data_IF_515294286917
#
_entry.id   IF_515294286917
#
_cell.length_a   1.000
_cell.length_b   1.000
_cell.length_c   1.000
_cell.angle_alpha   90.00
_cell.angle_beta   90.00
_cell.angle_gamma   90.00
#
_symmetry.space_group_name_H-M   'P 1'
#
loop_
_entity.id
_entity.type
_entity.pdbx_description
1 polymer ?
#
# COMPACT_ATOMS: atom_id res chain seq x y z
N UNK A 1 -58.59 -23.01 -2.08
CA UNK A 1 -58.12 -22.35 -1.19
C UNK A 1 -56.12 -21.83 -1.82
N UNK A 2 -56.33 -21.01 -2.37
CA UNK A 2 -54.49 -20.66 -2.18
C UNK A 2 -53.78 -20.78 -1.71
N UNK A 3 -52.70 -20.49 -1.94
CA UNK A 3 -51.37 -20.70 -1.02
C UNK A 3 -51.15 -19.66 -0.39
N UNK A 4 -50.27 -18.73 1.10
CA UNK A 4 -49.22 -18.54 0.86
C UNK A 4 -48.42 -19.10 2.10
N UNK A 5 -47.32 -19.63 1.89
CA UNK A 5 -46.29 -19.94 2.36
C UNK A 5 -45.55 -18.87 3.15
N UNK A 6 -45.60 -18.80 4.66
CA UNK A 6 -44.61 -17.71 4.75
C UNK A 6 -43.18 -19.02 5.71
N UNK A 7 -42.49 -19.15 4.23
CA UNK A 7 -40.82 -19.49 4.57
C UNK A 7 -40.74 -17.80 4.99
N UNK A 8 -40.20 -17.38 6.13
CA UNK A 8 -39.37 -16.36 6.33
C UNK A 8 -38.09 -16.63 6.23
N UNK A 9 -37.79 -16.27 4.92
CA UNK A 9 -36.52 -16.74 4.08
C UNK A 9 -35.18 -15.52 5.14
N UNK A 10 -34.24 -16.38 5.64
CA UNK A 10 -33.52 -15.95 6.05
C UNK A 10 -32.33 -15.66 5.32
N UNK A 11 -32.82 -14.32 4.70
CA UNK A 11 -31.86 -13.58 3.86
C UNK A 11 -31.38 -12.03 4.39
N UNK A 12 -31.01 -12.09 6.04
CA UNK A 12 -30.55 -11.18 6.56
C UNK A 12 -28.84 -11.29 7.13
N UNK A 13 -28.30 -12.22 6.49
CA UNK A 13 -26.96 -12.59 6.71
C UNK A 13 -26.09 -12.30 5.38
N UNK A 14 -25.65 -11.18 5.53
CA UNK A 14 -24.28 -10.53 4.86
C UNK A 14 -25.03 -9.53 3.63
N UNK A 15 -25.77 -9.33 4.03
CA UNK A 15 -25.50 -7.34 2.80
C UNK A 15 -24.51 -7.07 3.33
N UNK A 16 -23.33 -7.67 2.34
CA UNK A 16 -21.93 -6.79 1.85
C UNK A 16 -22.46 -5.30 1.13
N UNK A 17 -21.63 -4.32 2.68
CA UNK A 17 -22.13 -2.77 2.77
C UNK A 17 -21.21 -2.25 1.36
N UNK A 18 -21.48 -2.11 0.12
CA UNK A 18 -20.79 -1.80 -0.89
C UNK A 18 -20.84 -0.11 -1.05
N UNK A 19 -19.12 0.50 -1.24
CA UNK A 19 -19.23 2.35 -1.37
C UNK A 19 -18.61 2.02 -2.74
N UNK A 20 -18.18 3.20 -4.01
CA UNK A 20 -17.80 3.34 -4.73
C UNK A 20 -16.68 4.67 -4.80
N UNK A 21 -15.84 3.87 -4.98
CA UNK A 21 -14.76 4.40 -5.15
C UNK A 21 -14.19 5.08 -7.15
N UNK A 22 -14.05 6.64 -7.43
CA UNK A 22 -13.55 6.65 -8.39
C UNK A 22 -11.99 6.85 -8.66
N UNK A 23 -11.12 6.06 -8.98
CA UNK A 23 -9.83 6.33 -9.44
C UNK A 23 -9.44 7.74 -10.19
N UNK A 24 -8.85 8.51 -10.14
CA UNK A 24 -7.97 9.66 -11.06
C UNK A 24 -8.31 8.97 -12.50
N UNK A 25 -7.84 8.27 -13.03
CA UNK A 25 -7.87 7.43 -14.39
C UNK A 25 -9.40 6.78 -14.60
N UNK A 26 -9.89 6.57 -13.78
CA UNK A 26 -10.95 5.75 -13.80
C UNK A 26 -12.13 6.70 -14.41
N UNK A 27 -12.74 5.92 -15.65
CA UNK A 27 -14.21 6.81 -16.38
C UNK A 27 -15.24 6.05 -15.23
N UNK A 28 -15.36 4.71 -14.53
CA UNK A 28 -16.19 4.09 -13.85
C UNK A 28 -15.46 3.84 -12.34
N UNK A 29 -16.82 3.76 -11.59
CA UNK A 29 -16.36 3.50 -10.11
C UNK A 29 -15.63 2.20 -9.90
N UNK A 30 -14.82 1.74 -9.09
CA UNK A 30 -14.67 0.51 -8.36
C UNK A 30 -15.88 0.41 -7.31
N UNK A 31 -16.53 -0.97 -6.90
CA UNK A 31 -17.49 -1.14 -6.21
C UNK A 31 -16.28 -1.81 -5.41
N UNK A 32 -16.08 -1.64 -3.53
CA UNK A 32 -15.79 -2.32 -2.57
C UNK A 32 -16.43 -1.99 -1.70
N UNK A 33 -16.21 -3.60 -0.87
CA UNK A 33 -16.71 -3.63 0.53
C UNK A 33 -15.88 -2.52 1.58
N UNK A 34 -17.22 -2.24 2.39
CA UNK A 34 -16.77 -1.62 3.18
C UNK A 34 -16.01 -1.75 4.43
N UNK A 35 -15.87 -3.63 4.53
CA UNK A 35 -14.81 -4.09 5.51
C UNK A 35 -13.45 -3.07 5.26
N UNK A 36 -13.39 -3.60 4.07
CA UNK A 36 -12.48 -3.48 3.18
C UNK A 36 -11.89 -2.58 2.90
N UNK A 37 -12.21 -1.24 2.57
CA UNK A 37 -12.17 0.28 2.34
C UNK A 37 -12.05 0.82 3.71
N UNK A 38 -12.39 0.28 4.69
CA UNK A 38 -12.59 1.17 6.34
C UNK A 38 -11.33 0.94 6.85
N UNK A 39 -10.55 0.49 6.23
CA UNK A 39 -8.96 0.19 5.93
C UNK A 39 -8.11 1.25 5.86
N UNK A 40 -8.88 2.35 4.90
CA UNK A 40 -8.20 2.86 4.49
C UNK A 40 -8.62 4.00 5.57
N UNK A 41 -7.91 5.19 6.15
CA UNK A 41 -8.19 5.72 7.65
C UNK A 41 -9.06 6.94 7.21
N UNK A 42 -8.45 7.23 5.70
CA UNK A 42 -9.70 9.09 5.30
C UNK A 42 -10.75 8.50 4.76
N UNK A 43 -11.33 7.15 4.30
CA UNK A 43 -12.58 6.94 3.70
C UNK A 43 -13.20 6.57 5.09
N UNK A 44 -12.54 5.64 6.25
CA UNK A 44 -13.18 5.35 7.52
C UNK A 44 -14.02 7.05 8.18
N UNK A 45 -12.99 7.85 8.40
CA UNK A 45 -13.33 8.79 8.67
C UNK A 45 -14.45 9.57 7.72
N UNK A 46 -14.43 9.79 7.15
CA UNK A 46 -15.46 10.36 5.89
C UNK A 46 -16.67 9.84 5.93
N UNK A 47 -16.57 8.73 6.14
CA UNK A 47 -17.71 8.21 6.09
C UNK A 47 -18.55 7.89 7.43
N UNK A 48 -17.72 7.86 8.41
CA UNK A 48 -18.07 8.46 9.50
C UNK A 48 -18.87 9.95 10.14
N UNK A 49 -18.26 10.69 9.78
CA UNK A 49 -18.41 11.82 9.45
C UNK A 49 -19.78 12.67 8.65
N UNK A 50 -20.02 11.78 7.79
CA UNK A 50 -20.76 12.22 6.68
C UNK A 50 -22.09 11.32 6.36
N UNK A 51 -21.79 9.94 6.62
CA UNK A 51 -22.64 8.43 6.12
C UNK A 51 -21.98 8.09 4.92
N UNK A 52 -22.81 6.81 4.55
CA UNK A 52 -22.47 6.35 3.34
C UNK A 52 -23.62 7.32 2.07
N UNK A 53 -22.68 7.14 1.29
CA UNK A 53 -22.52 8.10 -0.03
C UNK A 53 -23.17 7.00 -1.36
N UNK A 54 -24.43 7.70 -2.00
CA UNK A 54 -25.19 7.20 -3.09
C UNK A 54 -24.06 7.51 -4.62
N UNK A 55 -23.38 8.85 -4.00
CA UNK A 55 -22.32 8.91 -5.04
C UNK A 55 -20.83 8.42 -4.89
N UNK A 56 -19.95 8.24 -6.27
CA UNK A 56 -18.48 7.92 -6.10
C UNK A 56 -17.91 8.93 -5.09
N UNK A 57 -16.63 8.21 -4.44
CA UNK A 57 -16.31 9.05 -3.61
C UNK A 57 -15.00 9.38 -4.65
N UNK A 58 -14.58 10.49 -5.02
CA UNK A 58 -13.82 10.74 -5.81
C UNK A 58 -11.96 10.61 -4.82
N UNK A 59 -10.77 9.82 -5.96
CA UNK A 59 -9.59 9.31 -5.62
C UNK A 59 -8.93 10.16 -6.55
N UNK A 60 -8.98 11.64 -6.72
CA UNK A 60 -7.98 12.15 -7.98
C UNK A 60 -6.73 12.16 -7.69
N UNK A 61 -6.04 11.54 -6.88
CA UNK A 61 -4.67 11.47 -6.78
C UNK A 61 -4.26 9.83 -6.69
N UNK A 62 -5.20 8.74 -7.49
CA UNK A 62 -4.82 7.01 -6.89
C UNK A 62 -5.34 6.93 -8.29
N UNK A 63 -4.57 6.58 -9.13
CA UNK A 63 -4.41 5.59 -10.08
C UNK A 63 -5.66 4.37 -10.01
N UNK A 64 -5.98 3.36 -10.63
CA UNK A 64 -7.25 2.57 -10.45
C UNK A 64 -6.49 1.10 -10.31
N UNK A 65 -5.11 1.45 -11.05
CA UNK A 65 -4.45 0.03 -10.67
C UNK A 65 -3.79 -0.06 -9.84
N UNK A 66 -3.55 1.11 -9.06
CA UNK A 66 -2.50 1.44 -7.59
C UNK A 66 -3.43 1.20 -6.69
N UNK A 67 -4.90 1.77 -7.07
CA UNK A 67 -6.02 1.54 -5.70
C UNK A 67 -6.20 0.20 -5.93
N UNK A 68 -6.20 -0.63 -6.77
CA UNK A 68 -6.23 -2.20 -6.54
C UNK A 68 -5.75 -2.99 -5.81
N UNK A 69 -3.90 -2.92 -6.03
CA UNK A 69 -2.88 -3.36 -5.33
C UNK A 69 -3.71 -2.84 -3.58
N UNK A 70 -3.84 -1.75 -3.42
CA UNK A 70 -3.64 -1.10 -1.97
C UNK A 70 -5.22 -1.98 -1.68
N UNK A 71 -6.18 -2.14 -2.44
CA UNK A 71 -7.48 -3.24 -2.14
C UNK A 71 -6.91 -4.45 -1.51
N UNK A 72 -6.12 -4.90 -2.57
CA UNK A 72 -5.56 -6.34 -2.70
C UNK A 72 -5.36 -6.08 -1.37
N UNK A 73 -4.08 -5.16 -0.31
CA UNK A 73 -3.61 -5.80 0.80
C UNK A 73 -4.22 -5.56 1.52
N UNK A 74 -5.57 -4.20 1.90
CA UNK A 74 -6.28 -4.63 2.68
C UNK A 74 -7.62 -5.26 2.85
N UNK A 75 -7.74 -6.17 2.00
CA UNK A 75 -8.17 -7.28 2.05
C UNK A 75 -7.34 -8.83 2.89
N UNK A 76 -5.88 -8.84 1.96
CA UNK A 76 -5.11 -9.89 2.41
C UNK A 76 -4.84 -9.53 4.32
N UNK A 77 -5.27 -8.37 4.66
CA UNK A 77 -4.96 -7.79 6.06
C UNK A 77 -6.55 -8.04 6.86
N UNK A 78 -7.51 -8.50 6.31
CA UNK A 78 -8.59 -7.63 6.39
C UNK A 78 -8.97 -7.91 8.39
N UNK A 79 -8.65 -9.13 8.65
CA UNK A 79 -8.16 -9.56 9.82
C UNK A 79 -7.33 -8.99 11.34
N UNK A 80 -6.43 -8.31 10.44
CA UNK A 80 -5.00 -7.62 11.38
C UNK A 80 -5.40 -6.44 11.70
N UNK A 81 -5.27 -6.61 13.17
CA UNK A 81 -5.43 -5.42 14.42
C UNK A 81 -4.28 -4.12 13.51
N UNK A 82 -5.30 -2.81 13.21
CA UNK A 82 -4.68 -1.84 12.83
C UNK A 82 -3.51 -0.65 13.87
N UNK A 83 -3.71 -1.28 14.70
CA UNK A 83 -2.45 -0.71 16.18
C UNK A 83 -1.70 -0.57 14.89
N UNK A 84 -0.91 0.92 15.27
CA UNK A 84 0.33 1.36 14.85
C UNK A 84 1.63 0.68 15.28
N UNK A 85 1.99 -0.92 14.51
CA UNK A 85 3.20 -1.30 14.92
C UNK A 85 4.58 -0.16 14.71
N UNK A 86 4.99 -0.14 15.98
CA UNK A 86 6.57 0.86 15.73
C UNK A 86 7.18 -0.48 15.16
N UNK A 87 7.95 0.45 14.29
CA UNK A 87 9.39 -0.53 13.31
C UNK A 87 10.40 -1.12 14.29
N UNK A 88 9.95 -1.85 15.49
CA UNK A 88 11.17 -2.29 16.16
C UNK A 88 12.09 -3.00 15.48
N UNK A 89 11.59 -3.76 14.22
CA UNK A 89 12.43 -4.87 13.64
C UNK A 89 12.05 -4.95 12.20
N UNK A 90 13.41 -4.86 11.20
CA UNK A 90 12.97 -5.01 9.59
C UNK A 90 12.24 -6.36 9.39
N UNK A 91 12.09 -7.23 10.27
CA UNK A 91 11.65 -8.73 10.06
C UNK A 91 9.88 -8.46 8.98
N UNK A 92 9.89 -9.20 8.02
CA UNK A 92 8.39 -9.55 7.17
C UNK A 92 8.07 -10.84 7.54
N UNK A 93 6.48 -11.12 7.19
CA UNK A 93 5.95 -12.76 7.31
C UNK A 93 6.23 -12.63 5.48
N UNK A 94 5.79 -13.44 5.20
CA UNK A 94 6.42 -14.13 3.62
C UNK A 94 5.29 -13.84 3.04
N UNK A 95 3.98 -13.26 3.39
CA UNK A 95 3.01 -13.26 2.48
C UNK A 95 3.06 -11.54 2.49
N UNK A 96 3.22 -10.65 3.14
CA UNK A 96 3.67 -9.38 3.16
C UNK A 96 5.00 -9.18 2.32
N UNK A 97 6.19 -10.15 2.26
CA UNK A 97 7.23 -9.90 1.17
C UNK A 97 6.89 -10.31 -0.08
N UNK A 98 6.10 -11.18 -0.27
CA UNK A 98 5.82 -11.67 -1.97
C UNK A 98 4.80 -10.89 -2.35
N UNK A 99 3.84 -10.69 -1.50
CA UNK A 99 3.59 -9.42 -1.63
C UNK A 99 3.89 -7.76 -2.55
N UNK A 100 4.69 -7.46 -1.60
CA UNK A 100 5.43 -6.02 -1.77
C UNK A 100 6.59 -6.54 -2.78
N UNK A 101 7.30 -7.55 -3.17
CA UNK A 101 8.07 -8.63 -4.44
C UNK A 101 7.58 -8.15 -5.79
N UNK A 102 6.17 -8.97 -5.40
CA UNK A 102 5.10 -9.00 -6.92
C UNK A 102 5.29 -7.21 -7.43
N UNK A 103 4.76 -6.11 -6.83
CA UNK A 103 4.48 -4.67 -6.58
C UNK A 103 5.78 -4.01 -6.80
N UNK A 104 6.84 -4.23 -6.38
CA UNK A 104 8.41 -3.43 -6.43
C UNK A 104 8.59 -2.39 -7.53
N UNK A 105 7.88 -2.97 -8.74
CA UNK A 105 8.49 -1.72 -9.68
C UNK A 105 7.18 -0.67 -9.73
N UNK A 106 6.28 -0.50 -8.57
CA UNK A 106 5.26 0.34 -8.35
C UNK A 106 5.37 0.79 -6.87
N UNK A 107 6.14 0.16 -6.70
CA UNK A 107 6.91 0.65 -4.80
C UNK A 107 5.97 2.03 -4.65
N UNK A 108 7.04 2.90 -5.28
CA UNK A 108 7.11 4.40 -5.11
C UNK A 108 5.23 5.14 -4.90
N UNK A 109 4.92 4.48 -6.66
CA UNK A 109 3.40 5.06 -6.44
C UNK A 109 2.36 4.24 -5.42
N UNK A 110 2.62 3.36 -5.16
CA UNK A 110 1.61 2.67 -3.71
C UNK A 110 2.00 3.36 -2.38
N UNK A 111 3.36 3.58 -2.13
CA UNK A 111 3.54 4.67 -0.82
C UNK A 111 3.12 5.84 -1.12
N UNK A 112 2.97 6.71 -2.18
CA UNK A 112 2.70 7.76 -2.43
C UNK A 112 0.79 7.82 -1.76
N UNK A 113 0.28 6.30 -2.77
CA UNK A 113 -1.18 6.15 -2.68
C UNK A 113 -1.47 5.72 -1.40
N UNK A 114 -0.71 4.78 -0.54
CA UNK A 114 -1.11 4.35 0.75
C UNK A 114 -0.68 5.44 1.73
N UNK A 115 -0.19 6.42 1.65
CA UNK A 115 0.33 8.07 2.23
C UNK A 115 -1.23 8.51 2.27
N UNK A 116 -1.53 8.92 1.06
CA UNK A 116 -2.58 9.63 0.62
C UNK A 116 -4.04 8.72 1.17
N UNK A 117 -3.83 7.42 1.20
CA UNK A 117 -5.48 6.89 1.47
C UNK A 117 -5.48 6.81 3.38
N UNK A 118 -3.89 6.94 3.65
CA UNK A 118 -3.78 6.64 5.64
C UNK A 118 -3.92 5.14 5.73
N UNK A 119 -2.99 3.93 5.01
CA UNK A 119 -2.57 3.23 5.18
C UNK A 119 -1.10 3.04 5.52
N UNK A 120 -0.96 3.16 6.95
CA UNK A 120 -0.08 3.06 7.52
C UNK A 120 1.16 1.87 7.35
N UNK A 121 -0.03 0.60 7.85
CA UNK A 121 0.91 -0.50 7.55
C UNK A 121 1.61 -0.68 6.44
N UNK A 122 1.02 -0.75 5.22
CA UNK A 122 1.29 -0.57 3.98
C UNK A 122 2.64 0.57 3.90
N UNK A 123 2.67 1.56 3.87
CA UNK A 123 3.67 2.59 3.90
C UNK A 123 4.79 1.57 4.69
N UNK A 124 4.74 0.98 6.16
CA UNK A 124 6.21 0.82 6.79
C UNK A 124 6.29 -0.54 6.44
N UNK A 125 5.07 -1.87 5.61
CA UNK A 125 5.94 -3.05 5.05
C UNK A 125 6.67 -2.41 3.56
N UNK A 126 6.37 -1.44 3.03
CA UNK A 126 7.22 -0.35 1.48
C UNK A 126 8.60 -0.21 2.46
N UNK A 127 8.57 0.10 3.42
CA UNK A 127 9.77 1.01 4.48
C UNK A 127 10.67 0.03 4.82
N UNK A 128 10.14 -1.43 5.42
CA UNK A 128 10.77 -2.47 5.45
C UNK A 128 11.31 -2.65 4.45
N UNK A 129 10.82 -3.33 3.11
CA UNK A 129 10.88 -4.19 2.41
C UNK A 129 12.60 -3.26 2.03
N UNK A 130 12.71 -1.60 1.11
CA UNK A 130 13.31 -0.50 1.15
C UNK A 130 14.34 -0.95 1.64
N UNK A 131 14.55 -0.82 2.92
CA UNK A 131 15.63 -1.02 4.46
C UNK A 131 16.21 -2.19 3.67
N UNK A 132 15.43 -3.48 3.60
CA UNK A 132 16.50 -4.95 3.36
C UNK A 132 17.06 -4.85 2.57
N UNK A 133 16.45 -4.27 1.01
CA UNK A 133 17.19 -3.94 -0.25
C UNK A 133 18.55 -3.05 -0.09
N UNK A 134 18.58 -2.09 0.85
CA UNK A 134 19.92 -1.47 0.99
C UNK A 134 20.60 -1.80 2.20
N UNK A 135 20.15 -2.37 3.26
CA UNK A 135 20.94 -3.17 4.04
C UNK A 135 21.98 -4.24 3.53
N UNK A 136 23.82 -4.27 4.05
CA UNK A 136 24.41 -4.80 3.33
C UNK A 136 24.81 -4.94 2.11
N UNK A 137 24.45 -3.91 1.11
CA UNK A 137 24.70 -3.57 -0.23
C UNK A 137 25.88 -3.08 -0.28
N UNK A 138 26.94 -2.36 -1.50
CA UNK A 138 27.55 -1.50 -1.52
C UNK A 138 26.71 -0.24 -2.44
N UNK A 139 27.82 1.26 -2.15
CA UNK A 139 27.06 2.49 -2.57
C UNK A 139 26.61 2.09 -4.24
N UNK A 140 27.85 1.43 -4.96
CA UNK A 140 27.40 0.89 -6.24
C UNK A 140 26.27 0.01 -6.71
N UNK A 141 26.11 -1.00 -5.40
CA UNK A 141 24.92 -1.68 -5.84
C UNK A 141 23.51 -1.31 -5.53
N UNK A 142 23.64 -0.47 -4.52
CA UNK A 142 22.16 0.80 -4.26
C UNK A 142 22.02 1.78 -5.07
N UNK A 143 23.24 1.97 -5.92
CA UNK A 143 22.81 2.89 -7.39
C UNK A 143 22.12 2.13 -8.11
N UNK A 144 22.95 0.84 -8.28
CA UNK A 144 22.58 0.54 -9.62
C UNK A 144 20.96 -0.09 -9.43
N UNK A 145 20.20 -0.72 -8.76
CA UNK A 145 19.43 -0.96 -8.23
C UNK A 145 18.19 0.22 -8.00
N UNK A 146 18.69 1.00 -7.42
CA UNK A 146 17.71 2.26 -7.64
C UNK A 146 17.76 3.05 -8.61
N UNK A 147 18.62 2.81 -9.91
CA UNK A 147 19.04 3.39 -11.08
C UNK A 147 19.42 4.70 -10.99
N UNK A 148 19.91 5.08 -9.46
CA UNK A 148 20.70 6.59 -9.88
C UNK A 148 21.82 6.62 -10.23
N UNK A 149 22.06 7.78 -11.25
CA UNK A 149 23.65 8.30 -11.43
C UNK A 149 24.56 9.10 -10.27
N UNK A 150 25.77 8.43 -10.25
CA UNK A 150 26.60 9.29 -9.83
C UNK A 150 26.76 10.13 -10.20
N UNK A 151 26.69 11.33 -9.60
CA UNK A 151 27.04 12.99 -9.24
C UNK A 151 28.00 13.46 -8.98
N UNK A 152 28.89 12.35 -8.40
CA UNK A 152 29.76 12.41 -7.14
C UNK A 152 31.17 13.53 -9.04
N UNK A 153 32.31 13.91 -8.46
CA UNK A 153 33.72 13.84 -9.37
C UNK A 153 34.28 13.67 -8.80
N UNK A 154 35.86 13.12 -9.83
CA UNK A 154 36.44 12.33 -9.01
C UNK A 154 37.34 12.34 -7.67
N UNK A 155 37.26 13.56 -7.09
CA UNK A 155 38.01 14.52 -6.04
C UNK A 155 37.00 13.94 -4.97
N UNK A 156 35.82 14.02 -5.27
CA UNK A 156 34.58 13.84 -4.22
C UNK A 156 34.57 12.37 -3.69
N UNK A 157 34.60 11.64 -5.25
CA UNK A 157 35.00 10.32 -4.81
C UNK A 157 35.61 9.76 -3.92
N UNK A 158 36.86 9.97 -4.48
CA UNK A 158 38.15 9.79 -3.69
C UNK A 158 38.20 9.84 -1.82
N UNK A 159 37.69 11.06 -2.07
CA UNK A 159 37.18 11.86 -0.53
C UNK A 159 36.24 10.91 0.28
N UNK A 160 35.22 10.41 -0.51
CA UNK A 160 34.31 9.63 0.49
C UNK A 160 34.57 8.58 0.60
N UNK A 161 35.18 7.79 -0.56
CA UNK A 161 36.10 6.58 -0.48
C UNK A 161 37.06 6.42 1.48
N UNK A 162 37.81 7.47 1.63
CA UNK A 162 38.79 7.60 2.55
C UNK A 162 38.24 7.60 3.56
N UNK A 163 37.29 8.95 3.69
CA UNK A 163 36.58 8.80 4.69
C UNK A 163 35.45 8.03 5.30
N UNK A 164 35.31 6.69 4.53
CA UNK A 164 34.13 5.50 4.86
C UNK A 164 35.04 4.65 5.02
N UNK A 165 36.31 4.48 4.19
CA UNK A 165 37.51 3.11 4.19
C UNK A 165 36.78 2.07 3.69
N UNK A 166 35.99 3.05 2.22
CA UNK A 166 35.50 2.35 1.32
C UNK A 166 36.79 1.77 -0.08
N UNK A 167 36.48 0.32 -1.15
CA UNK A 167 37.36 0.08 -1.76
C UNK A 167 36.84 0.78 -3.37
N UNK A 168 37.16 1.05 -4.44
CA UNK A 168 36.68 1.31 -5.65
C UNK A 168 36.05 0.33 -6.12
N UNK A 169 36.03 -1.14 -5.66
CA UNK A 169 34.69 -2.35 -6.09
C UNK A 169 33.46 -2.14 -5.45
N UNK A 170 33.89 -1.43 -3.83
CA UNK A 170 32.54 -1.20 -3.37
C UNK A 170 31.40 -0.03 -3.15
N UNK A 171 32.63 1.37 -4.02
CA UNK A 171 32.45 2.69 -4.21
C UNK A 171 31.59 2.50 -5.78
#
# INVERSE_FOLDING_TARGET
MMNVEQSGDRDDADMLLLIKLLPSDGIEPLLVEWEIAARMRILKNMIEDVGFLDEAIPLPNVQGYVLKIILDYCEMHRTDDDSELIIETLEMDERDREFIERHVKHIYRIMLAADYLEVQSLIDLASKFIANRIRGKTPKQNREFFRIESDFNAEEARQIMKENGWTEAEF
#
